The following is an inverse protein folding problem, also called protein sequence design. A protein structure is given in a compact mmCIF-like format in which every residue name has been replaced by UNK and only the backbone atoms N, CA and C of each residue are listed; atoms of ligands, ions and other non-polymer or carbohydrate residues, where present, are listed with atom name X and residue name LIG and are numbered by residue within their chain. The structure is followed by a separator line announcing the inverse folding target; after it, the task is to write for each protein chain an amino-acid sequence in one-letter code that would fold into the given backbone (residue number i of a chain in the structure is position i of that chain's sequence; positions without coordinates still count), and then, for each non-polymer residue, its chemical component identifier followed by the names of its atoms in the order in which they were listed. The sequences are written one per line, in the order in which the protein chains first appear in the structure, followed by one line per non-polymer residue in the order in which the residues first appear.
data_IF_681760291522
#
_entry.id   IF_681760291522
#
_cell.length_a   1.000
_cell.length_b   1.000
_cell.length_c   1.000
_cell.angle_alpha   90.00
_cell.angle_beta   90.00
_cell.angle_gamma   90.00
#
_symmetry.space_group_name_H-M   'P 1'
#
loop_
_entity.id
_entity.type
_entity.pdbx_description
1 polymer ?
#
# COMPACT_ATOMS: atom_id res chain seq x y z
N UNK A 1 -4.81 -26.24 -11.42
CA UNK A 1 -4.98 -26.50 -10.11
C UNK A 1 -4.56 -25.01 -9.77
N UNK A 2 -5.54 -23.98 -9.66
CA UNK A 2 -4.87 -22.80 -9.36
C UNK A 2 -4.44 -22.64 -7.64
N UNK A 3 -3.11 -22.63 -7.02
CA UNK A 3 -2.68 -22.46 -5.89
C UNK A 3 -3.24 -21.74 -4.98
N UNK A 4 -4.26 -21.63 -3.74
CA UNK A 4 -4.72 -21.03 -2.94
C UNK A 4 -4.35 -19.63 -2.56
N UNK A 5 -4.92 -18.50 -3.31
CA UNK A 5 -4.17 -17.42 -2.64
C UNK A 5 -5.01 -16.98 -1.73
N UNK A 6 -3.66 -16.25 -0.77
CA UNK A 6 -3.88 -16.04 0.70
C UNK A 6 -4.15 -14.80 0.21
N UNK A 7 -5.64 -14.38 0.88
CA UNK A 7 -5.68 -12.76 0.96
C UNK A 7 -6.30 -12.62 2.79
N UNK A 8 -5.55 -11.29 2.99
CA UNK A 8 -5.45 -10.83 4.46
C UNK A 8 -5.61 -9.26 4.44
N UNK A 9 -6.07 -9.11 5.40
CA UNK A 9 -6.53 -7.39 5.59
C UNK A 9 -5.72 -6.61 6.71
N UNK A 10 -4.91 -5.47 6.31
CA UNK A 10 -3.56 -5.48 7.30
C UNK A 10 -4.00 -4.86 8.51
N UNK A 11 -5.17 -4.77 8.74
CA UNK A 11 -5.63 -4.76 10.09
C UNK A 11 -5.36 -6.14 10.94
N UNK A 12 -5.67 -7.20 10.39
CA UNK A 12 -5.63 -8.80 10.66
C UNK A 12 -4.09 -8.72 10.69
N UNK A 13 -3.31 -8.43 10.27
CA UNK A 13 -1.91 -8.33 10.19
C UNK A 13 -1.15 -7.59 11.29
N UNK A 14 -1.94 -6.34 11.51
CA UNK A 14 -1.17 -5.30 12.94
C UNK A 14 -1.59 -5.95 14.15
N UNK A 15 -0.19 -5.96 14.89
CA UNK A 15 0.16 -6.86 16.11
C UNK A 15 0.27 -8.38 16.41
N UNK A 16 -0.05 -8.68 14.70
CA UNK A 16 0.26 -10.30 14.70
C UNK A 16 2.30 -10.12 14.92
N UNK A 17 2.39 -11.30 15.90
CA UNK A 17 4.15 -12.20 16.38
C UNK A 17 4.17 -12.63 14.74
N UNK A 18 6.04 -11.83 15.21
CA UNK A 18 6.82 -12.28 13.83
C UNK A 18 7.85 -13.55 14.40
N UNK A 19 7.45 -14.63 13.71
CA UNK A 19 8.61 -15.65 14.08
C UNK A 19 9.68 -15.84 13.30
N UNK A 20 10.86 -15.90 13.43
CA UNK A 20 12.17 -16.84 12.67
C UNK A 20 11.79 -17.84 12.17
N UNK A 21 12.84 -18.45 11.09
CA UNK A 21 12.76 -20.04 10.89
C UNK A 21 12.73 -20.86 12.08
N UNK A 22 13.45 -20.52 13.09
CA UNK A 22 13.27 -21.25 14.03
C UNK A 22 12.61 -20.86 15.52
N UNK A 23 11.43 -20.41 15.22
CA UNK A 23 10.46 -20.17 16.25
C UNK A 23 10.76 -19.04 17.04
N UNK A 24 12.29 -18.64 17.30
CA UNK A 24 11.85 -17.23 17.85
C UNK A 24 11.20 -16.23 17.72
N UNK A 25 10.77 -15.45 18.11
CA UNK A 25 10.25 -14.15 18.30
C UNK A 25 10.96 -12.97 18.00
N UNK A 26 10.98 -12.34 16.75
CA UNK A 26 11.20 -11.24 16.15
C UNK A 26 10.71 -10.34 16.76
N UNK A 27 9.25 -10.14 17.05
CA UNK A 27 8.53 -8.80 17.20
C UNK A 27 7.14 -8.87 16.75
N UNK A 28 6.47 -7.83 16.30
CA UNK A 28 5.23 -7.50 16.45
C UNK A 28 5.24 -6.50 14.96
N UNK A 29 3.95 -7.21 14.27
CA UNK A 29 3.37 -5.94 12.94
C UNK A 29 2.74 -4.83 13.32
N UNK A 30 3.33 -3.79 12.85
CA UNK A 30 3.46 -2.50 13.37
C UNK A 30 2.41 -1.97 12.02
N UNK A 31 2.74 -1.97 11.12
CA UNK A 31 2.01 -1.39 9.62
C UNK A 31 2.30 -2.35 8.51
N UNK A 32 2.34 -2.28 7.11
CA UNK A 32 2.51 -2.74 6.46
C UNK A 32 2.93 -1.27 5.13
N UNK A 33 4.05 -2.03 4.18
CA UNK A 33 4.60 -0.48 3.44
C UNK A 33 4.22 -1.01 1.99
N UNK A 34 3.85 -0.13 1.47
CA UNK A 34 3.24 -0.24 0.04
C UNK A 34 3.66 1.07 -1.01
N UNK A 35 4.12 0.36 -2.48
CA UNK A 35 4.46 1.15 -3.20
C UNK A 35 3.37 1.33 -4.24
N UNK A 36 3.42 2.28 -4.94
CA UNK A 36 2.67 2.82 -6.14
C UNK A 36 3.63 2.43 -7.66
N UNK A 37 3.36 2.22 -8.23
CA UNK A 37 3.75 2.20 -10.22
C UNK A 37 3.29 2.45 -10.83
N UNK A 38 2.96 3.36 -12.15
CA UNK A 38 2.72 3.40 -12.98
C UNK A 38 2.48 2.46 -13.74
N UNK A 39 3.51 1.47 -13.74
CA UNK A 39 3.74 0.38 -15.16
C UNK A 39 2.09 -0.74 -14.65
N UNK A 40 2.21 -0.23 -13.21
CA UNK A 40 1.59 -1.69 -12.52
C UNK A 40 0.05 -1.48 -11.85
N UNK A 41 -1.21 -2.11 -12.21
CA UNK A 41 -2.53 -1.65 -12.22
C UNK A 41 -2.72 -1.90 -10.45
N UNK A 42 -2.08 -2.29 -9.61
CA UNK A 42 -2.26 -2.67 -8.79
C UNK A 42 -0.93 -2.38 -7.53
N UNK A 43 -0.86 -1.12 -6.80
CA UNK A 43 -0.22 -1.37 -5.74
C UNK A 43 0.58 -2.48 -4.95
N UNK A 44 2.11 -2.62 -4.90
CA UNK A 44 2.43 -3.93 -4.22
C UNK A 44 2.28 -3.68 -2.76
N UNK A 45 2.54 -4.32 -1.44
CA UNK A 45 2.83 -4.52 -0.83
C UNK A 45 4.25 -5.09 -0.55
N UNK A 46 5.18 -4.45 0.00
CA UNK A 46 6.48 -4.49 -0.03
C UNK A 46 7.09 -5.16 1.12
N UNK A 47 6.84 -4.75 1.75
CA UNK A 47 7.60 -4.92 3.49
C UNK A 47 6.26 -5.09 4.92
N UNK A 48 6.86 -5.26 5.76
CA UNK A 48 5.84 -5.00 7.00
C UNK A 48 6.99 -3.79 7.72
N UNK A 49 6.65 -3.42 8.52
CA UNK A 49 7.28 -2.53 9.74
C UNK A 49 6.85 -3.39 10.95
N UNK A 50 7.78 -4.15 11.37
CA UNK A 50 8.14 -4.74 12.83
C UNK A 50 8.63 -3.98 13.84
N UNK A 51 7.99 -4.04 14.71
CA UNK A 51 8.61 -3.66 16.27
C UNK A 51 9.44 -4.47 16.85
N UNK A 52 10.83 -4.81 17.24
CA UNK A 52 11.35 -5.50 17.70
C UNK A 52 11.48 -4.59 19.20
N UNK A 53 12.71 -5.34 20.17
CA UNK A 53 13.05 -5.25 21.28
C UNK A 53 13.08 -3.34 21.42
N UNK A 54 13.21 -2.52 22.70
CA UNK A 54 13.36 -1.19 22.83
C UNK A 54 12.37 -0.29 21.76
N UNK A 55 11.37 -0.67 21.54
CA UNK A 55 10.44 -0.37 20.73
C UNK A 55 11.15 0.32 19.18
N UNK A 56 12.11 -0.26 18.44
CA UNK A 56 12.95 -0.22 17.41
C UNK A 56 12.16 -0.84 16.51
N UNK A 57 11.40 0.07 15.27
CA UNK A 57 10.91 -0.71 14.00
C UNK A 57 11.68 -1.12 12.74
N UNK A 58 11.72 -2.11 12.24
CA UNK A 58 12.63 -2.58 11.11
C UNK A 58 11.61 -2.96 10.36
N UNK A 59 12.44 -3.00 9.38
CA UNK A 59 11.66 -3.42 7.43
C UNK A 59 11.88 -5.22 7.73
N UNK A 60 10.80 -6.16 7.30
CA UNK A 60 10.75 -7.02 6.79
C UNK A 60 10.36 -7.37 5.58
N UNK A 61 11.39 -7.39 4.48
CA UNK A 61 10.45 -7.32 3.39
C UNK A 61 9.71 -8.53 3.16
N UNK A 62 8.21 -8.29 1.94
CA UNK A 62 7.22 -9.67 1.68
C UNK A 62 8.13 -10.76 1.30
N UNK A 63 9.00 -10.89 0.66
CA UNK A 63 10.07 -11.98 0.01
C UNK A 63 10.39 -12.61 1.45
N UNK A 64 10.31 -12.22 2.22
CA UNK A 64 10.41 -13.28 3.37
C UNK A 64 9.74 -13.41 4.75
N UNK A 65 8.54 -13.06 4.11
CA UNK A 65 7.27 -14.05 4.70
C UNK A 65 6.99 -15.23 4.07
N UNK A 66 7.16 -16.23 4.94
CA UNK A 66 6.69 -17.74 4.34
C UNK A 66 4.77 -17.98 4.51
N UNK A 67 4.24 -17.64 5.42
CA UNK A 67 3.24 -17.82 6.07
C UNK A 67 2.84 -16.32 6.99
N UNK A 68 1.21 -16.00 6.86
CA UNK A 68 0.36 -15.46 7.81
C UNK A 68 -0.42 -15.90 8.46
N UNK A 69 -0.17 -16.97 8.51
CA UNK A 69 -1.54 -18.27 8.92
C UNK A 69 -1.86 -18.17 10.35
N UNK A 70 -2.46 -18.62 10.93
CA UNK A 70 -3.17 -19.50 12.52
C UNK A 70 -2.42 -18.24 13.80
N UNK A 71 -2.47 -16.93 13.01
CA UNK A 71 -2.79 -15.21 13.68
C UNK A 71 -1.17 -15.13 13.94
N UNK A 72 -0.18 -15.80 13.66
CA UNK A 72 1.06 -15.34 13.49
C UNK A 72 1.84 -15.18 11.72
N UNK A 73 3.26 -14.39 11.94
CA UNK A 73 3.90 -14.25 10.68
C UNK A 73 4.76 -15.15 11.15
N UNK A 74 5.40 -15.47 9.68
CA UNK A 74 6.58 -16.61 9.87
C UNK A 74 7.88 -15.95 8.74
N UNK A 75 8.75 -15.84 9.38
CA UNK A 75 9.46 -15.78 8.14
C UNK A 75 10.93 -16.45 7.79
N UNK A 76 11.41 -16.42 6.71
CA UNK A 76 12.89 -16.94 6.28
C UNK A 76 14.10 -16.13 6.01
N UNK A 77 15.31 -16.68 6.84
CA UNK A 77 16.70 -16.62 6.85
C UNK A 77 16.38 -15.27 7.61
N UNK A 78 17.41 -14.65 7.75
CA UNK A 78 18.31 -13.70 8.91
C UNK A 78 17.32 -12.40 8.48
N UNK A 79 16.43 -11.66 9.46
CA UNK A 79 16.14 -10.30 9.51
C UNK A 79 16.87 -9.85 9.59
N UNK A 80 17.24 -8.39 9.44
CA UNK A 80 18.06 -7.14 8.96
C UNK A 80 17.80 -6.15 10.12
N UNK A 81 18.06 -5.98 11.15
CA UNK A 81 17.81 -5.50 11.95
C UNK A 81 18.14 -3.91 12.04
N UNK A 82 18.25 -3.62 11.00
CA UNK A 82 17.98 -1.74 10.98
C UNK A 82 17.11 -0.99 11.09
N UNK A 83 17.31 -0.05 11.65
CA UNK A 83 15.91 0.74 11.69
C UNK A 83 15.41 0.84 10.47
N UNK A 84 13.86 0.98 10.36
CA UNK A 84 12.78 1.69 9.38
C UNK A 84 13.12 2.53 8.92
N UNK A 85 13.37 3.59 8.01
CA UNK A 85 13.15 4.40 7.81
C UNK A 85 12.28 4.68 6.26
N UNK A 86 11.29 5.35 6.61
CA UNK A 86 10.61 5.00 5.02
C UNK A 86 10.67 6.21 3.75
N UNK A 87 10.54 5.99 2.67
CA UNK A 87 11.34 6.16 1.40
C UNK A 87 10.04 6.75 0.62
N UNK A 88 10.86 8.14 0.13
CA UNK A 88 9.50 9.15 -0.83
C UNK A 88 8.39 8.25 -1.59
N UNK A 89 8.84 7.22 -1.90
CA UNK A 89 7.84 6.58 -2.75
C UNK A 89 6.94 5.39 -1.76
N UNK A 90 7.11 5.19 -0.84
CA UNK A 90 6.81 4.10 -0.09
C UNK A 90 5.07 4.78 0.78
N UNK A 91 4.51 4.13 1.11
CA UNK A 91 3.40 4.69 1.76
C UNK A 91 3.01 3.68 3.24
N UNK A 92 2.62 3.99 4.08
CA UNK A 92 2.25 3.44 5.32
C UNK A 92 0.76 3.37 5.38
N UNK A 93 0.25 1.77 5.04
CA UNK A 93 -1.23 1.65 5.60
C UNK A 93 -1.97 2.22 6.63
N UNK A 94 -1.57 1.85 7.70
CA UNK A 94 -2.35 2.17 9.00
C UNK A 94 -2.02 3.37 9.05
N UNK A 95 -0.81 4.21 9.01
CA UNK A 95 -0.68 5.54 9.46
C UNK A 95 -1.14 6.32 8.13
N UNK A 96 -1.18 5.63 7.16
CA UNK A 96 -1.51 6.96 6.03
C UNK A 96 -2.41 6.63 5.52
N UNK A 97 -3.00 5.31 4.92
CA UNK A 97 -4.46 5.00 4.19
C UNK A 97 -5.53 5.05 4.74
N UNK A 98 -5.43 4.22 6.27
CA UNK A 98 -7.05 3.84 7.15
C UNK A 98 -7.00 5.57 7.72
N UNK A 99 -8.43 5.76 7.73
CA UNK A 99 -9.17 6.68 8.21
C UNK A 99 -9.15 8.03 7.19
N UNK A 100 -8.17 7.35 6.17
CA UNK A 100 -8.48 8.56 4.86
C UNK A 100 -9.91 9.13 4.07
N UNK A 101 -10.32 10.32 4.18
CA UNK A 101 -11.51 10.56 3.22
C UNK A 101 -10.99 10.12 1.81
N UNK A 102 -11.66 9.35 1.08
CA UNK A 102 -11.66 8.89 -0.22
C UNK A 102 -12.83 9.18 -1.08
N UNK A 103 -12.87 9.13 -2.58
CA UNK A 103 -13.89 9.37 -3.54
C UNK A 103 -13.96 7.43 -3.71
N UNK A 104 -15.22 6.85 -3.85
CA UNK A 104 -15.11 5.61 -4.77
C UNK A 104 -15.89 5.65 -5.90
N UNK A 105 -15.75 4.92 -6.21
CA UNK A 105 -16.61 4.74 -7.81
C UNK A 105 -17.39 3.40 -7.40
N UNK A 106 -18.74 3.83 -7.51
CA UNK A 106 -19.27 2.80 -7.35
C UNK A 106 -20.88 3.07 -8.35
N UNK A 107 -20.98 2.12 -9.26
CA UNK A 107 -22.27 1.94 -10.16
C UNK A 107 -22.27 3.25 -10.73
N UNK A 108 -21.15 4.05 -11.32
CA UNK A 108 -20.79 5.07 -12.25
C UNK A 108 -21.01 7.00 -11.62
N UNK A 109 -21.12 6.62 -10.29
CA UNK A 109 -20.82 7.54 -9.41
C UNK A 109 -19.91 7.74 -8.51
N UNK A 110 -19.58 8.89 -8.42
CA UNK A 110 -18.29 9.06 -7.25
C UNK A 110 -19.24 9.06 -5.61
N UNK A 111 -18.93 8.32 -4.91
CA UNK A 111 -19.31 8.35 -3.50
C UNK A 111 -18.31 8.37 -2.45
N UNK A 112 -18.41 9.51 -1.58
CA UNK A 112 -17.36 9.81 -0.52
C UNK A 112 -17.37 8.60 0.35
N UNK A 113 -16.48 8.07 0.92
CA UNK A 113 -16.06 7.15 1.55
C UNK A 113 -14.75 7.88 2.97
N UNK A 114 -14.71 6.83 4.26
CA UNK A 114 -13.47 6.70 4.81
C UNK A 114 -12.63 5.38 4.22
N UNK A 115 -11.74 5.37 4.17
CA UNK A 115 -10.97 3.81 4.12
C UNK A 115 -10.78 3.10 5.57
N UNK A 116 -11.22 2.27 5.74
CA UNK A 116 -11.58 1.95 7.02
C UNK A 116 -10.67 0.49 7.49
N UNK A 117 -9.62 0.00 6.45
CA UNK A 117 -8.97 -1.24 6.17
C UNK A 117 -8.56 -1.20 4.78
N UNK A 118 -7.47 -2.19 4.45
CA UNK A 118 -6.92 -2.22 2.96
C UNK A 118 -6.55 -3.97 2.95
N UNK A 119 -7.21 -4.46 2.00
CA UNK A 119 -6.36 -5.39 1.86
C UNK A 119 -5.56 -5.97 0.37
N UNK A 120 -4.94 -6.98 1.03
CA UNK A 120 -3.63 -7.35 0.30
C UNK A 120 -3.80 -8.57 0.13
N UNK A 121 -3.08 -9.42 -0.95
CA UNK A 121 -3.25 -10.46 -1.47
C UNK A 121 -1.99 -11.12 -2.37
N UNK A 122 -1.75 -12.59 -1.84
CA UNK A 122 -0.81 -13.14 -2.51
C UNK A 122 -1.11 -14.05 -3.64
N UNK A 123 -0.34 -13.38 -5.10
CA UNK A 123 -0.39 -13.63 -6.18
C UNK A 123 0.77 -15.27 -6.60
N UNK A 124 -0.07 -15.14 -7.67
CA UNK A 124 0.71 -16.40 -8.50
C UNK A 124 2.48 -16.12 -9.18
N UNK A 125 2.39 -14.68 -9.06
CA UNK A 125 3.98 -14.27 -9.35
C UNK A 125 4.74 -14.49 -7.96
N UNK A 126 4.49 -14.98 -6.99
CA UNK A 126 5.13 -15.10 -5.46
C UNK A 126 4.97 -12.75 -4.71
N UNK A 127 4.12 -12.54 -5.22
CA UNK A 127 4.28 -10.72 -4.93
C UNK A 127 2.92 -10.47 -4.16
N UNK A 128 2.95 -9.89 -3.33
CA UNK A 128 2.05 -9.36 -2.49
C UNK A 128 1.27 -8.05 -3.20
N UNK A 129 0.10 -7.66 -3.72
CA UNK A 129 -0.67 -6.81 -4.08
C UNK A 129 -1.40 -6.53 -3.31
N UNK A 130 -1.82 -4.75 -3.18
CA UNK A 130 -3.26 -4.31 -2.90
C UNK A 130 -4.15 -4.02 -3.74
N UNK A 131 -5.51 -5.13 -3.35
CA UNK A 131 -6.66 -5.35 -4.32
C UNK A 131 -7.94 -4.78 -3.80
N UNK A 132 -8.05 -4.42 -2.54
CA UNK A 132 -9.30 -4.03 -1.98
C UNK A 132 -9.13 -3.15 -0.85
N UNK A 133 -10.18 -1.97 -0.96
CA UNK A 133 -10.02 -1.46 0.21
C UNK A 133 -11.86 -1.99 1.22
N UNK A 134 -11.88 -2.01 2.56
CA UNK A 134 -12.91 -1.80 3.16
C UNK A 134 -13.37 -0.37 3.76
N UNK A 135 -14.27 0.43 2.93
CA UNK A 135 -14.64 1.45 3.01
C UNK A 135 -16.35 1.80 3.68
N UNK A 136 -16.04 2.89 4.25
CA UNK A 136 -17.26 3.63 5.07
C UNK A 136 -17.94 4.70 4.40
N UNK A 137 -19.03 4.28 3.39
CA UNK A 137 -20.01 5.66 3.27
C UNK A 137 -19.77 6.67 4.13
N UNK A 138 -19.59 8.11 3.73
CA UNK A 138 -20.22 9.06 4.61
C UNK A 138 -21.38 9.63 4.40
N UNK A 139 -22.23 9.75 5.55
CA UNK A 139 -23.15 10.37 5.11
C UNK A 139 -23.31 11.65 5.15
N UNK A 140 -23.93 12.54 4.39
CA UNK A 140 -23.35 13.98 4.20
C UNK A 140 -24.64 14.43 5.33
N UNK A 141 -24.60 14.58 6.43
CA UNK A 141 -24.88 15.28 7.83
C UNK A 141 -23.99 16.07 8.36
N UNK A 142 -24.07 17.13 8.79
CA UNK A 142 -23.63 18.07 9.92
C UNK A 142 -23.88 17.56 11.09
N UNK A 143 -23.47 16.67 11.65
CA UNK A 143 -23.39 16.06 12.89
C UNK A 143 -22.52 16.25 13.90
N UNK A 144 -22.95 17.40 14.37
CA UNK A 144 -21.89 17.86 15.84
C UNK A 144 -21.29 16.46 16.41
N UNK A 145 -22.10 15.43 16.39
CA UNK A 145 -21.82 14.14 17.68
C UNK A 145 -21.00 13.47 17.02
N UNK A 146 -19.74 13.52 17.68
CA UNK A 146 -18.77 12.52 17.30
C UNK A 146 -18.75 11.02 17.13
N UNK A 147 -19.50 10.25 17.64
CA UNK A 147 -19.99 9.03 17.56
C UNK A 147 -21.11 8.84 15.91
N UNK A 148 -21.68 9.89 15.63
CA UNK A 148 -21.73 10.31 14.25
C UNK A 148 -21.00 9.33 13.22
N UNK A 149 -20.03 10.10 12.83
CA UNK A 149 -18.58 9.26 12.14
C UNK A 149 -18.70 7.97 11.87
N UNK A 150 -19.28 7.26 12.52
CA UNK A 150 -19.42 5.50 12.55
C UNK A 150 -20.50 5.23 12.39
N UNK A 151 -21.61 6.04 11.66
CA UNK A 151 -22.87 5.47 11.30
C UNK A 151 -22.71 5.96 9.53
N UNK A 152 -22.05 4.59 8.67
CA UNK A 152 -22.24 4.72 7.69
C UNK A 152 -22.42 3.21 7.29
N UNK A 153 -22.69 3.16 5.88
CA UNK A 153 -22.95 1.70 5.35
C UNK A 153 -21.53 1.65 4.84
N UNK A 154 -20.76 0.51 5.03
CA UNK A 154 -19.80 -0.32 4.66
C UNK A 154 -19.77 -1.34 3.54
N UNK A 155 -18.60 -1.53 2.85
CA UNK A 155 -18.35 -1.90 1.58
C UNK A 155 -17.29 -2.18 1.12
N UNK A 156 -16.75 -3.03 0.51
CA UNK A 156 -15.40 -3.20 0.23
C UNK A 156 -15.39 -2.86 -1.52
N UNK A 157 -14.38 -2.07 -1.73
CA UNK A 157 -14.43 -1.76 -3.23
C UNK A 157 -12.90 -2.24 -3.73
N UNK A 158 -12.80 -2.81 -4.97
CA UNK A 158 -11.21 -2.85 -5.99
C UNK A 158 -10.46 -1.38 -5.37
N UNK A 159 -9.18 -1.53 -5.13
CA UNK A 159 -8.73 -0.36 -4.95
C UNK A 159 -8.31 0.54 -6.21
N UNK A 160 -8.85 -0.02 -7.65
CA UNK A 160 -8.64 0.94 -9.03
C UNK A 160 -10.24 1.42 -8.46
N UNK A 161 -11.23 1.35 -8.12
CA UNK A 161 -12.48 2.22 -8.08
C UNK A 161 -12.03 3.66 -6.72
N UNK A 162 -11.05 3.78 -6.17
CA UNK A 162 -10.68 4.74 -5.34
C UNK A 162 -9.72 5.93 -5.76
N UNK A 163 -10.60 6.91 -5.99
CA UNK A 163 -10.19 7.65 -6.77
C UNK A 163 -8.54 8.52 -6.73
N UNK A 164 -8.22 8.77 -5.82
CA UNK A 164 -7.19 9.59 -4.59
C UNK A 164 -5.96 8.03 -4.95
N UNK A 165 -6.31 7.38 -4.78
CA UNK A 165 -4.93 5.99 -5.26
C UNK A 165 -4.53 6.24 -6.34
N UNK A 166 -5.52 5.95 -7.18
CA UNK A 166 -5.10 6.24 -8.98
C UNK A 166 -4.43 7.53 -9.09
N UNK A 167 -4.66 8.52 -8.65
CA UNK A 167 -4.29 9.77 -9.13
C UNK A 167 -2.69 9.73 -7.92
N UNK A 168 -2.74 9.46 -6.75
CA UNK A 168 -1.33 8.83 -6.50
C UNK A 168 -0.27 7.94 -6.66
N UNK A 169 -1.12 7.34 -7.71
CA UNK A 169 -0.16 6.44 -8.71
C UNK A 169 0.34 7.22 -9.80
N UNK A 170 -0.14 8.22 -10.56
CA UNK A 170 -0.16 9.08 -11.42
C UNK A 170 1.00 10.26 -11.20
N UNK A 171 0.75 10.92 -10.25
CA UNK A 171 1.87 11.18 -9.70
C UNK A 171 3.36 11.16 -9.15
N UNK A 172 3.36 9.99 -8.76
CA UNK A 172 4.64 8.95 -8.55
C UNK A 172 5.11 8.98 -9.77
N UNK A 173 4.61 8.33 -10.82
CA UNK A 173 4.83 8.22 -11.97
C UNK A 173 5.53 9.34 -13.22
N UNK A 174 4.86 10.79 -12.78
CA UNK A 174 5.39 11.63 -13.26
C UNK A 174 6.66 12.55 -12.48
N UNK A 175 6.95 12.16 -11.31
CA UNK A 175 8.45 11.98 -10.29
C UNK A 175 9.41 11.28 -10.97
N UNK A 176 9.39 10.04 -11.23
CA UNK A 176 9.95 9.01 -11.80
C UNK A 176 10.46 9.45 -12.70
N UNK A 177 9.53 9.76 -13.79
CA UNK A 177 9.88 10.54 -15.32
C UNK A 177 10.97 11.72 -15.07
N UNK A 178 10.75 13.19 -14.11
CA UNK A 178 11.41 13.49 -13.83
C UNK A 178 12.85 13.43 -13.13
N UNK A 179 12.88 12.41 -12.37
CA UNK A 179 13.93 11.60 -12.02
C UNK A 179 15.17 11.41 -13.32
N UNK A 180 14.22 10.50 -13.73
CA UNK A 180 15.18 9.91 -14.62
C UNK A 180 15.67 10.62 -16.13
N UNK A 181 14.94 12.26 -16.11
CA UNK A 181 15.65 13.11 -16.60
C UNK A 181 16.35 14.35 -16.33
N UNK A 182 16.34 14.22 -14.58
CA UNK A 182 17.36 15.25 -14.12
C UNK A 182 18.81 14.62 -13.81
N UNK A 183 18.77 12.91 -14.37
CA UNK A 183 20.27 12.39 -14.51
C UNK A 183 20.78 12.12 -15.86
N UNK A 184 19.87 12.54 -17.01
CA UNK A 184 20.25 12.86 -18.59
C UNK A 184 21.39 14.37 -18.50
N UNK A 185 22.49 14.19 -19.65
CA UNK A 185 22.81 14.87 -19.99
C UNK A 185 22.19 15.74 -20.56
N UNK A 186 22.51 17.29 -20.81
CA UNK A 186 21.72 17.94 -21.57
C UNK A 186 21.60 17.87 -23.07
N UNK A 187 22.53 17.28 -23.60
CA UNK A 187 22.28 16.42 -25.14
C UNK A 187 21.65 15.14 -24.97
N UNK A 188 21.57 14.75 -24.40
CA UNK A 188 20.42 13.43 -24.39
C UNK A 188 19.07 13.42 -24.11
N UNK A 189 19.11 14.56 -23.27
CA UNK A 189 17.34 15.30 -23.05
C UNK A 189 16.94 16.13 -23.98
N UNK A 190 17.70 16.56 -25.44
CA UNK A 190 17.53 17.29 -26.35
C UNK A 190 16.83 16.05 -27.03
N UNK A 191 17.12 14.87 -27.33
CA UNK A 191 16.78 13.83 -27.79
C UNK A 191 15.98 13.11 -27.50
N UNK A 192 15.56 12.93 -26.05
CA UNK A 192 14.73 12.76 -25.83
C UNK A 192 13.27 13.55 -25.94
N UNK A 193 13.54 15.36 -25.77
CA UNK A 193 12.07 15.43 -25.79
C UNK A 193 11.88 15.64 -27.43
N UNK A 194 12.69 15.17 -28.64
CA UNK A 194 12.62 15.37 -29.56
C UNK A 194 11.61 14.21 -30.47
N UNK A 195 11.70 13.11 -29.29
CA UNK A 195 11.16 11.67 -29.30
C UNK A 195 9.83 11.63 -28.81
N UNK A 196 9.19 12.75 -27.34
CA UNK A 196 8.03 12.71 -27.11
C UNK A 196 7.04 13.16 -28.39
N UNK A 197 6.03 12.77 -28.11
CA UNK A 197 4.83 12.63 -28.90
C UNK A 197 4.39 14.62 -27.87
N UNK A 198 3.73 15.10 -29.31
CA UNK A 198 3.17 16.59 -29.37
C UNK A 198 2.57 16.98 -27.72
N UNK A 199 1.69 15.34 -27.71
CA UNK A 199 0.86 15.34 -26.35
C UNK A 199 1.10 15.18 -25.02
N UNK A 200 2.75 14.73 -24.96
CA UNK A 200 3.70 14.70 -23.72
C UNK A 200 4.46 15.80 -23.10
N UNK A 201 4.68 16.62 -24.28
CA UNK A 201 5.54 17.89 -24.54
C UNK A 201 4.96 19.33 -23.73
N UNK A 202 3.73 19.17 -23.47
CA UNK A 202 2.57 20.25 -22.83
C UNK A 202 2.79 19.05 -21.11
N UNK A 203 3.21 18.13 -20.65
CA UNK A 203 2.85 18.10 -19.27
C UNK A 203 4.71 18.21 -18.86
#
# INVERSE_FOLDING_TARGET
AVAPTTRVFVGRLAQLSVFDPLGEKVGRVRDVVVTFSATRSRPRAIGLVVEVAARKRIFVPMTRVTSVEGGQVITTGLVNMRRFEQRANETLVLAELVERPVQVRLGGELVEATIEDIGIEHGAARSWSVTRAFVRKRTGGSSLNPFSKRRGETFVAPIEDIEELREAKQAQSAARLLEAYEDLKPADLAEVIHDLTPKRRAE
#
